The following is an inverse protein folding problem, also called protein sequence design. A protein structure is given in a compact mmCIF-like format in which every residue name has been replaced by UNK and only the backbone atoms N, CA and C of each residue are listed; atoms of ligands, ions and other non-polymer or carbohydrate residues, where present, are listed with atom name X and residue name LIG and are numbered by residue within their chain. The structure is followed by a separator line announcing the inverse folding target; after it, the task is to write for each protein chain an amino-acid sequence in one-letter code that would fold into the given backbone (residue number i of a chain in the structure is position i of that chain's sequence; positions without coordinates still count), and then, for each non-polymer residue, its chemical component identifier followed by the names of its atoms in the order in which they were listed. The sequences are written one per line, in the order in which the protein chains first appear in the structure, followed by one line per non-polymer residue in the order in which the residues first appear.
data_IF_326650920321
#
_entry.id   IF_326650920321
#
_cell.length_a   1.000
_cell.length_b   1.000
_cell.length_c   1.000
_cell.angle_alpha   90.00
_cell.angle_beta   90.00
_cell.angle_gamma   90.00
#
_symmetry.space_group_name_H-M   'P 1'
#
loop_
_entity.id
_entity.type
_entity.pdbx_description
1 polymer ?
#
# COMPACT_ATOMS: atom_id res chain seq x y z
N UNK A 1 -8.88 0.62 18.40
CA UNK A 1 -8.41 -0.82 18.36
C UNK A 1 -8.52 -1.77 19.55
N UNK A 2 -9.40 -2.93 19.71
CA UNK A 2 -9.51 -3.00 21.25
C UNK A 2 -8.49 -4.04 21.10
N UNK A 3 -7.90 -3.27 22.32
CA UNK A 3 -6.92 -4.10 23.09
C UNK A 3 -7.40 -5.28 23.68
N UNK A 4 -6.48 -6.41 23.49
CA UNK A 4 -6.82 -7.58 24.38
C UNK A 4 -6.96 -7.18 25.94
N UNK A 5 -7.92 -7.43 26.53
CA UNK A 5 -7.96 -7.77 27.68
C UNK A 5 -7.22 -8.78 28.58
N UNK A 6 -6.44 -8.47 29.64
CA UNK A 6 -5.87 -9.58 30.40
C UNK A 6 -6.81 -10.72 30.62
N UNK A 7 -8.49 -11.18 31.16
CA UNK A 7 -9.25 -11.74 30.97
C UNK A 7 -9.34 -12.51 29.63
N UNK A 8 -9.48 -12.00 28.39
CA UNK A 8 -9.16 -12.42 27.14
C UNK A 8 -7.71 -13.53 27.10
N UNK A 9 -6.50 -12.62 27.59
CA UNK A 9 -5.18 -13.83 27.32
C UNK A 9 -5.28 -15.00 28.35
N UNK A 10 -5.99 -14.76 29.15
CA UNK A 10 -5.85 -15.48 30.37
C UNK A 10 -6.83 -16.80 30.08
N UNK A 11 -7.62 -16.50 29.30
CA UNK A 11 -8.98 -17.91 28.68
C UNK A 11 -7.87 -18.12 27.47
N UNK A 12 -7.28 -17.15 26.52
CA UNK A 12 -5.81 -18.40 25.30
C UNK A 12 -4.94 -19.04 25.94
N UNK A 13 -5.00 -18.25 26.90
CA UNK A 13 -3.78 -19.60 27.59
C UNK A 13 -4.63 -20.51 28.10
N UNK A 14 -5.56 -20.86 29.30
CA UNK A 14 -6.13 -22.01 29.86
C UNK A 14 -6.65 -22.55 28.25
N UNK A 15 -7.09 -22.26 27.17
CA UNK A 15 -7.16 -23.16 25.92
C UNK A 15 -6.18 -23.58 25.43
N UNK A 16 -5.02 -22.81 25.09
CA UNK A 16 -3.29 -23.46 24.86
C UNK A 16 -2.90 -24.53 25.61
N UNK A 17 -2.65 -24.45 26.70
CA UNK A 17 -2.11 -25.42 27.71
C UNK A 17 -3.35 -26.50 28.41
N UNK A 18 -5.21 -26.32 27.97
CA UNK A 18 -6.00 -27.74 28.25
C UNK A 18 -5.70 -28.69 26.30
N UNK A 19 -5.52 -27.85 25.25
CA UNK A 19 -4.70 -28.57 24.23
C UNK A 19 -3.86 -29.09 24.13
N UNK A 20 -2.70 -28.79 24.71
CA UNK A 20 -1.32 -29.40 25.05
C UNK A 20 -1.60 -30.10 25.64
N UNK A 21 -1.78 -30.47 26.60
CA UNK A 21 -2.28 -31.31 27.65
C UNK A 21 -2.72 -33.18 26.69
N UNK A 22 -3.30 -32.86 25.64
CA UNK A 22 -3.83 -33.91 24.93
C UNK A 22 -2.85 -34.64 23.80
N UNK A 23 -1.69 -33.40 23.37
CA UNK A 23 -1.17 -33.30 21.74
C UNK A 23 0.28 -33.11 22.46
N UNK A 24 1.24 -33.65 21.64
CA UNK A 24 2.74 -33.47 21.72
C UNK A 24 3.22 -31.93 21.05
N UNK A 25 2.03 -31.18 20.82
CA UNK A 25 2.80 -30.09 20.29
C UNK A 25 2.56 -28.71 20.61
N UNK A 26 4.02 -27.70 20.35
CA UNK A 26 3.83 -26.91 21.55
C UNK A 26 3.41 -25.55 20.30
N UNK A 27 2.43 -24.99 21.15
CA UNK A 27 0.95 -23.89 20.45
C UNK A 27 1.20 -22.56 20.75
N UNK A 28 2.11 -21.65 20.08
CA UNK A 28 2.51 -20.29 20.00
C UNK A 28 1.46 -19.49 19.81
N UNK A 29 0.93 -18.49 20.04
CA UNK A 29 -0.16 -17.84 19.80
C UNK A 29 0.43 -15.98 19.60
N UNK A 30 0.56 -15.57 18.43
CA UNK A 30 0.71 -13.99 18.52
C UNK A 30 -0.09 -13.05 18.09
N UNK A 31 -0.71 -12.20 18.82
CA UNK A 31 -1.16 -11.22 18.36
C UNK A 31 -0.53 -10.00 18.11
N UNK A 32 -0.49 -9.58 16.49
CA UNK A 32 -0.15 -8.14 15.94
C UNK A 32 -1.12 -7.80 15.15
N UNK A 33 -1.40 -6.15 15.74
CA UNK A 33 -2.27 -5.33 15.42
C UNK A 33 -1.75 -5.08 13.87
N UNK A 34 -0.93 -4.92 13.27
CA UNK A 34 -0.54 -4.67 11.88
C UNK A 34 0.67 -5.35 11.77
N UNK A 35 0.33 -5.89 10.64
CA UNK A 35 1.57 -7.19 10.01
C UNK A 35 2.65 -6.13 8.91
N UNK A 36 2.47 -5.02 8.05
CA UNK A 36 2.92 -4.55 6.88
C UNK A 36 2.12 -2.93 7.09
N UNK A 37 3.19 -2.03 6.88
CA UNK A 37 2.40 -0.82 6.63
C UNK A 37 1.60 -0.98 5.17
N UNK A 38 2.34 -1.76 4.18
CA UNK A 38 1.94 -1.66 2.86
C UNK A 38 2.36 -0.44 1.73
N UNK A 39 3.77 0.73 2.79
CA UNK A 39 4.20 1.99 1.97
C UNK A 39 4.90 1.77 0.50
N UNK A 40 5.09 -0.04 -0.05
CA UNK A 40 5.06 0.54 -1.54
C UNK A 40 3.92 0.44 -2.69
N UNK A 41 2.87 -0.04 -1.61
CA UNK A 41 1.18 0.05 -2.85
C UNK A 41 1.34 1.33 -3.09
N UNK A 42 1.48 2.72 -2.77
CA UNK A 42 0.93 3.89 -2.84
C UNK A 42 2.20 4.32 -3.67
N UNK A 43 3.63 3.80 -4.13
CA UNK A 43 4.32 4.40 -5.05
C UNK A 43 4.28 3.98 -6.25
N UNK A 44 3.80 2.17 -6.20
CA UNK A 44 3.29 1.87 -7.83
C UNK A 44 1.91 2.15 -8.17
N UNK A 45 0.77 2.64 -7.37
CA UNK A 45 -0.06 3.34 -8.10
C UNK A 45 0.22 4.51 -8.74
N UNK A 46 0.55 5.39 -7.84
CA UNK A 46 1.16 6.32 -8.24
C UNK A 46 1.87 6.50 -10.01
N UNK A 47 3.13 5.63 -10.11
CA UNK A 47 3.53 5.17 -11.29
C UNK A 47 2.71 4.98 -12.23
N UNK A 48 1.81 3.40 -11.64
CA UNK A 48 0.90 3.39 -13.21
C UNK A 48 0.07 4.46 -13.44
N UNK A 49 -0.53 5.41 -12.83
CA UNK A 49 -1.25 6.40 -12.79
C UNK A 49 -0.60 7.73 -13.85
N UNK A 50 0.35 7.75 -13.24
CA UNK A 50 1.46 8.53 -14.02
C UNK A 50 1.51 8.16 -15.21
N UNK A 51 1.81 7.05 -15.75
CA UNK A 51 2.20 6.46 -17.06
C UNK A 51 0.58 6.29 -17.80
N UNK A 52 -0.82 5.79 -17.11
CA UNK A 52 -1.90 5.91 -17.98
C UNK A 52 -2.84 6.66 -18.09
N UNK A 53 -2.42 7.70 -17.48
CA UNK A 53 -3.57 8.99 -17.40
C UNK A 53 -2.91 9.76 -18.80
N UNK A 54 -1.72 10.20 -18.98
CA UNK A 54 -1.10 10.12 -20.30
C UNK A 54 -1.30 9.96 -21.66
N UNK A 55 -1.21 8.27 -21.55
CA UNK A 55 -1.98 7.80 -22.50
C UNK A 55 -2.85 7.46 -23.02
N UNK A 56 -3.86 7.34 -21.96
CA UNK A 56 -5.21 7.21 -22.05
C UNK A 56 -5.88 8.15 -22.48
N UNK A 57 -5.62 9.61 -21.59
CA UNK A 57 -5.92 10.81 -22.58
C UNK A 57 -6.00 10.85 -24.13
N UNK A 58 -4.50 10.96 -24.45
CA UNK A 58 -4.42 10.58 -25.69
C UNK A 58 -5.21 9.59 -27.08
N UNK A 59 -5.33 8.83 -26.29
CA UNK A 59 -6.34 7.76 -26.84
C UNK A 59 -7.89 8.53 -27.33
N UNK A 60 -8.37 8.75 -25.51
CA UNK A 60 -9.61 9.25 -25.86
C UNK A 60 -9.64 10.38 -26.54
N UNK A 61 -8.86 10.84 -26.90
CA UNK A 61 -9.17 12.16 -27.70
C UNK A 61 -9.38 13.18 -27.22
N UNK A 62 -8.84 13.07 -25.91
CA UNK A 62 -8.66 14.97 -25.00
C UNK A 62 -7.62 15.31 -25.72
N UNK A 63 -7.94 16.27 -26.49
CA UNK A 63 -6.78 16.92 -27.58
C UNK A 63 -6.16 17.98 -26.18
N UNK A 64 -4.78 18.41 -26.05
CA UNK A 64 -4.52 19.06 -25.06
C UNK A 64 -4.53 20.18 -24.66
N UNK A 65 -5.58 20.64 -25.61
CA UNK A 65 -5.77 22.16 -26.35
C UNK A 65 -7.27 22.00 -25.15
N UNK A 66 -8.11 21.25 -24.53
CA UNK A 66 -8.96 21.67 -23.69
C UNK A 66 -8.33 21.76 -22.62
N UNK A 67 -7.34 21.39 -21.69
CA UNK A 67 -6.63 21.38 -20.37
C UNK A 67 -5.83 22.69 -20.25
N UNK A 68 -5.35 23.53 -21.38
CA UNK A 68 -4.72 24.42 -21.77
C UNK A 68 -5.99 26.06 -21.74
N UNK A 69 -6.82 25.22 -22.54
CA UNK A 69 -8.28 26.41 -22.29
C UNK A 69 -8.64 26.38 -20.53
N UNK A 70 -8.58 25.43 -20.03
CA UNK A 70 -9.11 25.15 -18.61
C UNK A 70 -8.40 25.91 -17.60
N UNK A 71 -6.98 26.06 -17.67
CA UNK A 71 -5.88 26.44 -17.27
C UNK A 71 -4.94 27.46 -17.66
N UNK A 72 -5.21 27.77 -18.75
CA UNK A 72 -4.78 29.02 -19.60
C UNK A 72 -5.02 30.29 -19.89
N UNK A 73 -6.45 30.21 -18.92
CA UNK A 73 -7.08 31.63 -19.16
C UNK A 73 -6.33 33.05 -18.61
N UNK A 74 -5.24 32.55 -17.93
CA UNK A 74 -4.67 33.63 -17.45
C UNK A 74 -3.03 33.62 -17.52
N UNK A 75 -2.96 33.45 -19.21
CA UNK A 75 -1.68 33.62 -19.74
C UNK A 75 -1.89 35.09 -20.45
N UNK A 76 -1.38 36.12 -19.96
CA UNK A 76 -1.33 37.40 -20.84
C UNK A 76 -0.27 37.50 -21.78
N UNK A 77 -0.79 37.93 -23.11
CA UNK A 77 -0.11 37.46 -24.36
C UNK A 77 1.36 37.88 -24.04
N UNK A 78 1.61 37.14 -24.96
CA UNK A 78 3.16 36.93 -25.71
C UNK A 78 3.36 36.32 -27.18
N UNK A 79 2.88 37.72 -28.07
CA UNK A 79 3.37 36.97 -29.54
C UNK A 79 5.01 37.08 -29.55
N UNK A 80 4.98 36.33 -30.53
CA UNK A 80 6.63 35.88 -30.61
C UNK A 80 7.73 35.09 -30.04
N UNK A 81 7.29 33.72 -30.04
CA UNK A 81 9.16 33.48 -30.51
C UNK A 81 8.33 31.62 -30.04
N UNK A 82 8.05 30.97 -31.77
CA UNK A 82 7.73 29.30 -31.87
C UNK A 82 8.75 28.61 -31.04
N UNK A 83 9.94 29.08 -30.53
CA UNK A 83 10.67 28.03 -29.73
C UNK A 83 10.16 28.03 -28.14
N UNK A 84 9.59 29.92 -27.85
CA UNK A 84 9.41 30.03 -26.37
C UNK A 84 7.84 29.29 -25.78
N UNK A 85 7.70 29.35 -26.88
CA UNK A 85 6.01 28.68 -26.51
C UNK A 85 6.16 26.90 -26.52
N UNK A 86 6.96 26.21 -26.90
CA UNK A 86 6.80 25.19 -27.33
C UNK A 86 7.66 24.51 -25.73
N UNK A 87 8.14 25.32 -24.74
CA UNK A 87 9.25 25.24 -23.44
C UNK A 87 7.83 25.46 -22.18
N UNK A 88 7.44 26.62 -23.31
CA UNK A 88 6.16 27.14 -21.66
C UNK A 88 5.07 26.12 -21.57
N UNK A 89 4.73 25.56 -22.93
CA UNK A 89 3.85 24.42 -22.51
C UNK A 89 4.13 22.75 -22.34
N UNK A 90 5.43 22.52 -22.64
CA UNK A 90 5.73 21.96 -21.88
C UNK A 90 5.64 21.61 -20.02
N UNK A 91 6.66 22.63 -19.82
CA UNK A 91 6.29 22.98 -18.44
C UNK A 91 5.32 23.34 -17.49
N UNK A 92 4.24 23.51 -18.36
CA UNK A 92 2.89 23.33 -17.83
C UNK A 92 2.40 22.44 -17.54
N UNK A 93 2.68 21.46 -18.76
CA UNK A 93 1.85 19.85 -19.13
C UNK A 93 2.80 19.02 -17.99
N UNK A 94 4.09 18.88 -17.54
CA UNK A 94 5.35 18.76 -16.40
C UNK A 94 4.46 18.49 -14.73
N UNK A 95 3.89 20.01 -15.11
CA UNK A 95 3.46 20.77 -13.59
C UNK A 95 2.09 20.69 -13.60
N UNK A 96 1.12 20.18 -14.18
CA UNK A 96 0.14 19.43 -13.95
C UNK A 96 0.06 17.88 -13.52
N UNK A 97 1.07 17.26 -14.60
CA UNK A 97 0.97 15.80 -14.33
C UNK A 97 1.71 15.71 -12.82
N UNK A 98 2.73 16.45 -12.30
CA UNK A 98 3.27 16.36 -11.49
C UNK A 98 2.33 16.39 -9.92
N UNK A 99 1.31 17.54 -10.42
CA UNK A 99 0.46 17.74 -9.26
C UNK A 99 -0.83 16.93 -9.50
N UNK A 100 -1.27 15.87 -10.81
CA UNK A 100 -1.87 15.12 -10.29
C UNK A 100 -1.62 13.86 -9.72
N UNK A 101 0.08 13.80 -10.22
CA UNK A 101 0.66 12.68 -9.35
C UNK A 101 0.83 12.79 -7.51
N UNK A 102 1.05 13.96 -7.11
CA UNK A 102 1.67 14.31 -5.74
C UNK A 102 -0.15 14.00 -5.00
N UNK A 103 -1.58 14.43 -6.14
CA UNK A 103 -2.56 14.65 -5.68
C UNK A 103 -2.98 12.83 -4.90
N UNK A 104 -2.82 12.28 -6.32
CA UNK A 104 -3.07 10.64 -6.48
C UNK A 104 -2.53 9.85 -5.21
N UNK A 105 -0.87 10.53 -5.59
CA UNK A 105 0.50 9.73 -4.26
C UNK A 105 -0.55 10.04 -3.07
N UNK A 106 -0.82 11.45 -2.43
CA UNK A 106 -1.74 12.22 -1.24
C UNK A 106 -2.93 11.05 -1.15
N UNK A 107 -3.87 11.08 -1.95
CA UNK A 107 -5.00 10.35 -1.44
C UNK A 107 -4.54 8.80 -1.58
N UNK A 108 -4.05 8.20 -2.18
CA UNK A 108 -3.20 6.61 -1.86
C UNK A 108 -2.66 6.37 -0.40
N UNK A 109 -1.77 7.48 -0.15
CA UNK A 109 -1.13 7.05 1.16
C UNK A 109 -2.37 7.05 2.48
N UNK A 110 -3.83 8.35 2.24
CA UNK A 110 -4.45 7.39 3.57
C UNK A 110 -4.77 6.17 3.10
N UNK A 111 -4.82 5.30 4.98
CA UNK A 111 -4.20 4.26 5.32
C UNK A 111 -5.79 3.06 5.14
N UNK A 112 -7.03 3.53 4.99
CA UNK A 112 -7.64 3.00 4.64
C UNK A 112 -7.42 2.75 2.91
N UNK A 113 -7.69 4.14 2.04
CA UNK A 113 -7.28 3.62 0.80
C UNK A 113 -6.54 2.66 0.47
N UNK A 114 -5.21 2.91 0.71
CA UNK A 114 -3.99 2.06 0.67
C UNK A 114 -4.23 0.34 1.28
N UNK A 115 -4.94 0.37 2.13
CA UNK A 115 -5.08 -0.77 2.24
C UNK A 115 -6.31 -1.80 1.15
N UNK A 116 -7.30 -0.75 0.83
CA UNK A 116 -8.41 -1.19 0.11
C UNK A 116 -7.77 -1.94 -1.19
N UNK A 117 -6.71 -1.08 -1.95
CA UNK A 117 -6.31 -1.04 -2.96
C UNK A 117 -4.97 -1.93 -3.22
N UNK A 118 -4.36 -2.52 -1.81
CA UNK A 118 -3.30 -3.52 -1.58
C UNK A 118 -3.92 -4.59 -1.93
N UNK A 119 -3.62 -5.44 -2.82
CA UNK A 119 -4.28 -6.61 -3.73
C UNK A 119 -3.72 -8.05 -2.33
N UNK A 120 -5.08 -8.85 -2.30
CA UNK A 120 -5.10 -10.07 -0.82
C UNK A 120 -3.66 -10.63 -0.74
N UNK A 121 -3.51 -10.74 -2.06
CA UNK A 121 -1.91 -11.49 -2.32
C UNK A 121 -0.98 -11.33 -1.71
N UNK A 122 -0.52 -9.81 -1.73
CA UNK A 122 0.25 -9.22 -1.23
C UNK A 122 0.35 -9.46 0.54
N UNK A 123 -1.28 -9.02 1.03
CA UNK A 123 -1.40 -9.26 2.15
C UNK A 123 -0.98 -10.55 2.99
N UNK A 124 -1.48 -11.66 2.31
CA UNK A 124 -1.01 -12.92 2.46
C UNK A 124 0.38 -13.19 2.43
N UNK A 125 1.09 -12.78 1.78
CA UNK A 125 2.43 -12.64 1.32
C UNK A 125 3.42 -11.90 2.70
N UNK A 126 2.84 -11.15 2.96
CA UNK A 126 2.79 -10.31 4.37
C UNK A 126 2.83 -10.85 5.51
N UNK A 127 1.58 -11.64 5.62
CA UNK A 127 1.18 -11.96 7.08
C UNK A 127 2.32 -13.52 7.00
N UNK A 128 2.16 -14.35 5.50
CA UNK A 128 3.25 -15.53 6.04
C UNK A 128 4.36 -15.03 6.36
N UNK A 129 5.16 -14.33 5.54
CA UNK A 129 6.85 -14.05 6.39
C UNK A 129 6.88 -13.44 7.18
N UNK A 130 6.14 -12.63 8.19
CA UNK A 130 6.02 -12.22 9.52
C UNK A 130 5.67 -13.71 10.59
N UNK A 131 4.79 -14.35 10.04
CA UNK A 131 4.65 -15.54 10.82
C UNK A 131 5.82 -16.49 10.64
N UNK A 132 6.45 -16.77 9.25
CA UNK A 132 7.44 -17.44 9.39
C UNK A 132 8.69 -16.94 10.10
N UNK A 133 8.96 -15.71 10.09
CA UNK A 133 10.09 -14.69 10.88
C UNK A 133 9.58 -14.92 12.69
N UNK A 134 8.14 -15.13 13.06
CA UNK A 134 8.33 -15.30 14.17
C UNK A 134 8.83 -17.12 14.68
N UNK A 135 7.84 -17.80 13.92
CA UNK A 135 8.28 -19.07 13.60
C UNK A 135 9.69 -19.70 14.01
N UNK A 136 9.89 -19.36 13.21
CA UNK A 136 11.89 -19.37 12.85
C UNK A 136 12.56 -18.77 14.31
N UNK A 137 12.11 -17.29 15.49
CA UNK A 137 12.77 -16.66 16.03
C UNK A 137 12.77 -17.53 17.66
N UNK A 138 11.34 -17.98 17.23
CA UNK A 138 10.50 -18.81 18.95
C UNK A 138 10.95 -20.28 18.51
N UNK A 139 11.95 -20.74 17.29
CA UNK A 139 12.86 -22.00 17.43
C UNK A 139 11.43 -23.10 17.65
N UNK A 140 10.11 -23.18 17.16
CA UNK A 140 9.20 -23.98 17.33
C UNK A 140 9.66 -25.26 16.17
N UNK A 141 10.87 -25.10 15.32
CA UNK A 141 11.30 -26.25 14.82
C UNK A 141 12.51 -27.19 15.35
N UNK A 142 12.74 -26.46 16.67
CA UNK A 142 14.11 -27.50 17.49
C UNK A 142 12.94 -27.79 18.75
N UNK A 143 11.59 -27.59 18.84
CA UNK A 143 10.93 -28.56 19.61
C UNK A 143 11.20 -29.56 19.96
N UNK A 144 10.61 -30.29 21.11
CA UNK A 144 11.35 -31.53 21.23
C UNK A 144 10.66 -32.66 20.09
N UNK A 145 9.60 -32.65 19.72
CA UNK A 145 8.81 -33.67 18.92
C UNK A 145 8.92 -32.77 17.42
N UNK A 146 9.32 -32.18 17.17
CA UNK A 146 9.16 -31.36 15.89
C UNK A 146 8.12 -30.61 15.18
N UNK A 147 7.09 -30.93 16.27
CA UNK A 147 5.69 -30.06 16.07
C UNK A 147 5.50 -28.52 16.37
N UNK A 148 5.62 -27.91 16.13
CA UNK A 148 5.22 -26.64 16.69
C UNK A 148 4.35 -26.17 15.52
N UNK A 149 2.97 -24.96 16.51
CA UNK A 149 1.60 -24.62 15.48
C UNK A 149 2.17 -23.24 16.30
N UNK A 150 1.91 -22.38 15.11
CA UNK A 150 2.05 -20.79 15.13
C UNK A 150 0.80 -20.67 14.85
N UNK A 151 -0.51 -19.60 15.77
CA UNK A 151 -1.61 -19.02 15.42
C UNK A 151 -1.54 -17.41 15.57
#
# INVERSE_FOLDING_TARGET
MKTMTPEDQARIAQAVAAAEKTTAGEIFCVLAPEVSDYRETPLVWAAATALVLPAAGLLAGLRPDMLTQLFGGWTVGHASATDAAILSALSIYIGLQAAIFIVAALFVSIPPVRRALTPRALKAAAVRRAAMEQFMSHGLQLTRDRTGVLI
#
